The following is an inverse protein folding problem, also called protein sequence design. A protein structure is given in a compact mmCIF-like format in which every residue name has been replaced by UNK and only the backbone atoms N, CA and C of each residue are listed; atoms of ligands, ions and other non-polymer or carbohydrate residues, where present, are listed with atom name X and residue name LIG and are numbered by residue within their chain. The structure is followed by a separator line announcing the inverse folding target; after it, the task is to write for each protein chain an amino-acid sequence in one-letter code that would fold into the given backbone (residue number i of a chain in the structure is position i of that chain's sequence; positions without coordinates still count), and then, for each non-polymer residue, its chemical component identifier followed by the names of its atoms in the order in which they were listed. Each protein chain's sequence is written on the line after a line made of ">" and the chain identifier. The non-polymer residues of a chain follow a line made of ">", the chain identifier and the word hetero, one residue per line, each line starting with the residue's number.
data_IF_671846481978
#
_entry.id   IF_671846481978
#
_cell.length_a   1.000
_cell.length_b   1.000
_cell.length_c   1.000
_cell.angle_alpha   90.00
_cell.angle_beta   90.00
_cell.angle_gamma   90.00
#
_symmetry.space_group_name_H-M   'P 1'
#
loop_
_entity.id
_entity.type
_entity.pdbx_description
1 polymer ?
#
# COMPACT_ATOMS: atom_id res chain seq x y z
N UNK A 1 3.50 -22.73 -5.79
CA UNK A 1 3.10 -22.21 -4.70
C UNK A 1 2.60 -21.10 -4.54
N UNK A 2 1.28 -20.16 -4.01
CA UNK A 2 1.18 -19.20 -3.37
C UNK A 2 1.83 -18.64 -2.25
N UNK A 3 2.74 -17.54 -2.55
CA UNK A 3 3.22 -17.09 -1.08
C UNK A 3 2.78 -16.54 0.22
N UNK A 4 2.99 -16.96 1.29
CA UNK A 4 2.16 -16.97 2.12
C UNK A 4 2.41 -15.87 2.62
N UNK A 5 1.02 -15.30 3.75
CA UNK A 5 0.44 -13.66 3.67
C UNK A 5 1.76 -13.15 4.36
N UNK A 6 1.94 -14.20 5.74
CA UNK A 6 3.07 -13.24 6.64
C UNK A 6 4.10 -12.89 6.27
N UNK A 7 4.83 -13.72 5.01
CA UNK A 7 5.71 -13.27 3.91
C UNK A 7 5.79 -12.33 3.26
N UNK A 8 4.32 -11.90 2.59
CA UNK A 8 4.17 -10.50 1.84
C UNK A 8 3.84 -9.45 2.72
N UNK A 9 3.69 -9.82 4.03
CA UNK A 9 3.67 -8.69 5.16
C UNK A 9 4.65 -8.76 5.41
N UNK A 10 5.88 -9.55 5.74
CA UNK A 10 7.40 -9.23 5.92
C UNK A 10 7.85 -8.01 4.97
N UNK A 11 7.91 -8.97 3.54
CA UNK A 11 8.53 -8.13 2.44
C UNK A 11 7.94 -6.48 2.40
N UNK A 12 6.33 -6.16 2.32
CA UNK A 12 5.84 -4.91 2.51
C UNK A 12 6.25 -4.04 4.13
N UNK A 13 6.41 -5.16 4.82
CA UNK A 13 7.15 -3.94 6.21
C UNK A 13 8.59 -3.68 5.87
N UNK A 14 9.50 -4.40 5.37
CA UNK A 14 10.69 -4.02 4.77
C UNK A 14 10.98 -2.78 3.76
N UNK A 15 9.77 -2.93 2.69
CA UNK A 15 9.92 -1.81 1.54
C UNK A 15 9.47 -0.59 2.23
N UNK A 16 8.47 -0.63 3.57
CA UNK A 16 8.54 1.08 3.80
C UNK A 16 8.92 1.07 4.82
N UNK A 17 10.05 0.31 5.23
CA UNK A 17 11.25 0.28 7.12
C UNK A 17 9.99 0.41 7.96
N UNK A 18 8.98 0.41 8.41
CA UNK A 18 8.47 0.18 9.20
C UNK A 18 6.95 -1.01 9.50
N UNK A 19 6.30 -1.22 10.43
CA UNK A 19 5.14 -2.02 10.89
C UNK A 19 4.18 -0.45 10.82
N UNK A 20 4.38 0.30 11.49
CA UNK A 20 3.58 1.81 11.70
C UNK A 20 3.01 2.32 10.18
N UNK A 21 4.25 2.24 9.08
CA UNK A 21 3.73 2.45 7.66
C UNK A 21 2.44 1.45 7.32
N UNK A 22 2.96 0.46 7.54
CA UNK A 22 2.23 -0.68 6.91
C UNK A 22 0.86 -0.71 7.67
N UNK A 23 0.74 -0.30 9.23
CA UNK A 23 -0.69 -0.01 9.86
C UNK A 23 -1.44 0.31 9.17
N UNK A 24 -0.51 1.82 8.78
CA UNK A 24 -1.48 3.12 8.45
C UNK A 24 -2.09 2.81 7.15
N UNK A 25 -1.41 2.07 5.99
CA UNK A 25 -2.14 2.48 4.67
C UNK A 25 -2.98 0.59 4.45
N UNK A 26 -3.08 -0.03 5.98
CA UNK A 26 -3.95 -1.07 6.20
C UNK A 26 -5.52 -0.57 6.56
N UNK A 27 -5.23 0.51 7.34
CA UNK A 27 -5.93 0.90 8.44
C UNK A 27 -6.38 0.05 9.51
N UNK A 28 -5.39 -0.64 9.98
CA UNK A 28 -5.31 -1.02 11.40
C UNK A 28 -4.24 -0.59 12.49
N UNK A 29 -4.18 -0.91 13.76
CA UNK A 29 -3.29 -0.96 14.50
C UNK A 29 -1.95 -1.42 14.21
N UNK A 30 -0.51 -0.63 14.98
CA UNK A 30 0.72 -1.23 14.59
C UNK A 30 0.46 -2.43 15.60
N UNK A 31 -0.08 -2.53 16.51
CA UNK A 31 0.05 -3.73 17.50
C UNK A 31 -1.07 -5.12 16.26
N UNK A 32 -1.74 -4.92 15.85
CA UNK A 32 -2.58 -5.68 14.50
C UNK A 32 -1.25 -6.39 14.05
N UNK A 33 -0.51 -5.75 13.01
CA UNK A 33 0.56 -5.79 12.01
C UNK A 33 1.56 -6.72 13.12
N UNK A 34 2.19 -6.24 14.27
CA UNK A 34 3.19 -7.48 15.10
C UNK A 34 2.70 -8.70 15.59
N UNK A 35 1.33 -8.41 15.94
CA UNK A 35 0.83 -10.19 15.94
C UNK A 35 0.45 -10.48 14.49
N UNK A 36 0.26 -10.30 13.80
CA UNK A 36 0.24 -11.04 12.06
C UNK A 36 1.48 -11.78 12.20
N UNK A 37 2.81 -11.00 12.38
CA UNK A 37 4.14 -11.26 12.17
C UNK A 37 4.64 -12.71 12.93
N UNK A 38 3.92 -12.46 13.92
CA UNK A 38 4.38 -13.23 15.16
C UNK A 38 3.76 -14.54 15.20
N UNK A 39 2.03 -14.46 15.35
CA UNK A 39 1.45 -14.90 16.38
C UNK A 39 0.06 -15.78 15.40
N UNK A 40 -0.07 -14.49 14.56
CA UNK A 40 -1.98 -14.54 14.19
C UNK A 40 -1.67 -14.67 12.54
N UNK A 41 -2.81 -15.20 11.90
CA UNK A 41 -2.87 -14.32 10.77
C UNK A 41 -3.88 -13.47 10.22
N UNK A 42 -3.94 -12.60 9.61
CA UNK A 42 -4.82 -11.18 8.56
C UNK A 42 -6.08 -12.46 8.27
N UNK A 43 -7.45 -11.56 8.75
CA UNK A 43 -8.54 -12.29 8.12
C UNK A 43 -8.40 -12.40 6.69
N UNK A 44 -9.68 -13.13 6.13
CA UNK A 44 -9.60 -12.83 4.51
C UNK A 44 -9.80 -10.94 4.09
N UNK A 45 -10.30 -10.04 4.70
CA UNK A 45 -10.41 -8.64 4.10
C UNK A 45 -8.91 -8.72 4.32
N UNK A 46 -8.11 -8.07 5.62
CA UNK A 46 -7.22 -7.76 5.57
C UNK A 46 -5.95 -8.64 4.58
N UNK A 47 -6.21 -9.76 4.28
CA UNK A 47 -5.74 -10.75 3.50
C UNK A 47 -5.86 -9.42 1.74
N UNK A 48 -6.90 -9.19 1.55
CA UNK A 48 -7.04 -9.05 0.27
C UNK A 48 -6.21 -7.43 -0.13
N UNK A 49 -6.51 -6.92 1.17
CA UNK A 49 -5.98 -5.33 1.67
C UNK A 49 -4.95 -5.40 0.90
N UNK A 50 -3.85 -6.69 1.68
CA UNK A 50 -2.53 -6.52 1.88
C UNK A 50 -1.86 -7.18 0.45
N UNK A 51 -2.75 -7.91 -0.50
CA UNK A 51 -2.36 -8.19 -1.83
C UNK A 51 -2.48 -6.62 -2.49
N UNK A 52 -3.74 -6.14 -2.59
CA UNK A 52 -3.80 -4.75 -2.72
C UNK A 52 -2.59 -3.47 -2.69
N UNK A 53 -1.77 -3.69 -1.75
CA UNK A 53 -0.97 -2.75 -1.40
C UNK A 53 0.37 -3.17 -1.62
N UNK A 54 0.47 -4.65 -1.35
CA UNK A 54 1.71 -4.98 -2.47
C UNK A 54 1.94 -4.64 -4.00
N UNK A 55 0.44 -4.78 -4.57
CA UNK A 55 0.87 -4.52 -5.76
C UNK A 55 0.54 -3.07 -6.00
N UNK A 56 0.05 -2.49 -5.09
CA UNK A 56 0.53 -0.91 -5.76
C UNK A 56 1.66 -0.28 -5.48
N UNK A 57 2.36 -1.03 -4.08
CA UNK A 57 3.72 -0.81 -3.81
C UNK A 57 4.58 -1.08 -5.29
N UNK A 58 4.48 -2.30 -5.55
CA UNK A 58 5.26 -3.11 -6.91
C UNK A 58 5.46 -2.15 -8.29
N UNK A 59 3.84 -1.34 -8.21
CA UNK A 59 3.93 0.11 -9.47
C UNK A 59 4.37 0.78 -9.34
N UNK A 60 3.77 1.83 -7.75
CA UNK A 60 4.67 2.47 -7.95
C UNK A 60 6.12 2.99 -7.97
N UNK A 61 6.69 1.42 -7.44
CA UNK A 61 8.19 1.20 -7.57
C UNK A 61 8.94 1.42 -8.64
N UNK A 62 8.04 0.53 -10.03
CA UNK A 62 8.00 0.75 -11.19
C UNK A 62 8.85 2.05 -11.63
N UNK A 63 8.61 3.28 -11.29
CA UNK A 63 8.62 4.66 -11.98
C UNK A 63 9.20 5.67 -10.83
N UNK A 64 8.85 4.93 -9.61
CA UNK A 64 9.05 6.19 -8.19
C UNK A 64 10.36 5.48 -8.07
N UNK A 65 11.51 6.53 -7.63
CA UNK A 65 12.41 5.64 -5.76
C UNK A 65 11.72 5.66 -4.70
N UNK A 66 12.30 4.95 -4.12
CA UNK A 66 10.94 4.21 -2.37
C UNK A 66 11.07 5.96 -1.77
N UNK A 67 11.66 6.72 -2.16
CA UNK A 67 11.16 8.01 -1.52
C UNK A 67 10.59 9.20 -2.15
N UNK A 68 10.02 8.98 -3.33
CA UNK A 68 9.28 9.69 -4.21
C UNK A 68 8.30 8.80 -4.02
N UNK A 69 8.07 7.51 -3.87
CA UNK A 69 6.96 6.72 -3.56
C UNK A 69 6.36 7.52 -2.47
N UNK A 70 6.85 7.02 -1.34
CA UNK A 70 6.65 7.92 -0.02
C UNK A 70 5.98 8.95 -0.28
N UNK A 71 6.21 10.14 -0.48
CA UNK A 71 5.85 11.50 -0.91
C UNK A 71 4.53 11.20 -1.32
N UNK A 72 4.41 10.96 -2.76
CA UNK A 72 3.42 10.59 -3.69
C UNK A 72 2.38 9.99 -2.55
N UNK A 73 2.74 8.41 -2.19
CA UNK A 73 1.72 8.60 -1.37
C UNK A 73 1.11 9.20 0.14
N UNK A 74 1.69 10.32 0.23
CA UNK A 74 1.13 10.99 1.52
C UNK A 74 0.99 12.56 0.69
N UNK A 75 0.90 12.79 -0.68
CA UNK A 75 0.86 13.60 -1.24
C UNK A 75 -0.87 13.91 -1.44
N UNK A 76 -1.35 15.08 -1.09
CA UNK A 76 -2.61 15.04 -2.06
C UNK A 76 -2.48 14.68 -3.17
N UNK A 77 -3.74 14.20 -3.93
CA UNK A 77 -3.71 13.57 -5.33
C UNK A 77 -4.88 14.01 -6.46
N UNK A 78 -4.65 15.04 -7.41
CA UNK A 78 -6.14 15.86 -8.13
C UNK A 78 -6.81 14.22 -8.45
N UNK A 79 -6.44 13.41 -9.03
CA UNK A 79 -6.92 12.34 -10.09
C UNK A 79 -7.91 11.44 -8.63
N UNK A 80 -7.28 11.36 -7.33
CA UNK A 80 -8.05 10.93 -6.41
C UNK A 80 -9.07 12.52 -5.70
N UNK A 81 -9.53 13.48 -5.98
CA UNK A 81 -10.17 14.20 -5.40
C UNK A 81 -10.06 15.25 -4.29
N UNK A 82 -8.15 15.05 -4.25
CA UNK A 82 -7.36 15.96 -3.29
C UNK A 82 -7.48 15.16 -2.32
N UNK A 83 -7.67 13.67 -2.50
CA UNK A 83 -7.38 12.72 -1.09
C UNK A 83 -6.19 12.37 -0.98
N UNK A 84 -5.59 11.89 0.17
CA UNK A 84 -4.26 11.06 -0.19
C UNK A 84 -4.18 9.51 -0.13
N UNK A 85 -2.95 9.49 -1.20
CA UNK A 85 -3.26 7.73 -1.86
C UNK A 85 -3.13 6.65 -0.66
N UNK A 86 -2.40 6.91 0.70
CA UNK A 86 -2.77 6.32 1.69
C UNK A 86 -3.79 6.30 2.29
N UNK A 87 -4.42 7.32 2.84
CA UNK A 87 -5.87 7.12 2.93
C UNK A 87 -7.11 6.63 2.37
N UNK A 88 -7.07 6.31 1.30
CA UNK A 88 -7.89 5.76 0.10
C UNK A 88 -7.12 4.00 0.21
N UNK A 89 -5.82 3.37 0.16
CA UNK A 89 -5.64 2.63 0.80
C UNK A 89 -5.84 1.99 2.05
N UNK A 90 -5.64 2.92 2.97
CA UNK A 90 -6.56 2.38 4.14
C UNK A 90 -8.03 2.03 4.33
N UNK A 91 -8.90 2.89 3.64
CA UNK A 91 -10.29 2.46 3.16
C UNK A 91 -10.72 1.43 2.60
N UNK A 92 -9.51 1.01 1.53
CA UNK A 92 -9.61 -0.09 0.86
C UNK A 92 -9.87 0.17 -0.63
N UNK A 93 -9.94 1.45 -0.91
CA UNK A 93 -10.19 2.07 -2.05
C UNK A 93 -8.83 2.11 -3.18
N UNK A 94 -8.40 0.55 -3.32
CA UNK A 94 -7.00 0.12 -4.01
C UNK A 94 -7.20 0.59 -5.84
N UNK A 95 -8.37 -0.02 -6.10
CA UNK A 95 -8.78 0.43 -7.40
C UNK A 95 -8.66 2.00 -8.21
N UNK A 96 -8.72 3.06 -7.39
CA UNK A 96 -9.00 4.39 -7.23
C UNK A 96 -7.48 4.31 -7.37
N UNK A 97 -6.91 4.39 -6.22
CA UNK A 97 -5.19 4.67 -6.24
C UNK A 97 -4.32 4.04 -7.93
N UNK A 98 -4.93 2.87 -7.99
CA UNK A 98 -4.53 2.00 -9.41
C UNK A 98 -4.57 3.02 -10.58
N UNK A 99 -5.86 3.40 -10.59
CA UNK A 99 -6.25 4.31 -11.50
C UNK A 99 -5.49 5.65 -11.40
N UNK A 100 -5.26 6.35 -10.46
CA UNK A 100 -4.38 7.62 -10.27
C UNK A 100 -3.14 7.25 -10.76
N UNK A 101 -2.04 5.63 -10.25
CA UNK A 101 -1.31 5.99 -11.11
C UNK A 101 -0.94 5.65 -12.56
N UNK A 102 -2.16 5.23 -12.79
CA UNK A 102 -1.99 5.27 -14.70
C UNK A 102 -2.21 6.35 -15.03
N UNK A 103 -3.09 7.49 -14.35
CA UNK A 103 -2.73 8.69 -14.88
C UNK A 103 -1.85 9.27 -14.92
N UNK A 104 -1.20 9.60 -13.73
CA UNK A 104 0.35 10.11 -13.78
C UNK A 104 1.24 9.68 -14.55
N UNK A 105 1.02 8.41 -15.25
CA UNK A 105 2.04 7.78 -15.82
C UNK A 105 1.73 8.37 -17.44
N UNK A 106 0.30 8.66 -17.29
CA UNK A 106 -0.09 9.11 -19.13
C UNK A 106 -0.03 10.70 -18.79
N UNK A 107 0.06 11.33 -17.80
CA UNK A 107 0.51 12.85 -18.18
C UNK A 107 1.88 13.11 -18.21
N UNK A 108 2.85 11.94 -17.49
CA UNK A 108 4.26 12.24 -17.60
C UNK A 108 4.87 11.89 -18.91
N UNK A 109 3.59 11.21 -19.88
CA UNK A 109 4.37 10.98 -21.10
C UNK A 109 3.58 11.99 -22.35
N UNK A 110 2.68 12.77 -22.03
CA UNK A 110 2.23 14.27 -22.82
C UNK A 110 2.84 15.12 -23.39
#
# INVERSE_FOLDING_TARGET
>A
MPVPVRDKLRAVTADLGSQAEVARMLGVSRSRVSRWLRTEEPDTGNRLKLEGIEFVLSRLLTTFEPASASKWLRGFNAHLGDRRPIDSLAAGRVAEVLVAIEAEETDAYA
#
